data_IF_076355626825
#
_entry.id   IF_076355626825
#
_cell.length_a   1.000
_cell.length_b   1.000
_cell.length_c   1.000
_cell.angle_alpha   90.00
_cell.angle_beta   90.00
_cell.angle_gamma   90.00
#
_symmetry.space_group_name_H-M   'P 1'
#
loop_
_entity.id
_entity.type
_entity.pdbx_description
1 polymer ?
#
# COMPACT_ATOMS: atom_id res chain seq x y z
N UNK A 1 13.02 9.37 26.49
CA UNK A 1 13.15 9.65 25.14
C UNK A 1 12.24 8.81 24.24
N UNK A 2 11.24 9.66 23.29
CA UNK A 2 10.37 8.97 22.44
C UNK A 2 10.53 8.06 21.61
N UNK A 3 10.79 7.25 21.14
CA UNK A 3 11.23 6.39 20.18
C UNK A 3 10.28 7.28 19.30
N UNK A 4 10.53 7.98 18.10
CA UNK A 4 9.80 8.19 17.06
C UNK A 4 9.89 7.04 15.62
N UNK A 5 8.59 6.16 16.05
CA UNK A 5 8.37 5.14 15.52
C UNK A 5 8.34 5.70 13.72
N UNK A 6 9.35 5.38 13.28
CA UNK A 6 9.32 5.20 11.82
C UNK A 6 8.34 4.57 11.66
N UNK A 7 7.10 5.22 9.93
CA UNK A 7 6.74 4.43 9.82
C UNK A 7 6.56 3.56 8.72
N UNK A 8 6.84 2.12 8.98
CA UNK A 8 7.11 0.63 8.14
C UNK A 8 5.62 0.22 7.48
N UNK A 9 5.33 0.75 6.00
CA UNK A 9 3.88 0.30 5.39
C UNK A 9 3.84 -0.97 5.24
N UNK A 10 4.98 -2.19 5.14
CA UNK A 10 4.85 -3.43 5.14
C UNK A 10 4.73 -3.78 6.81
N UNK A 11 4.83 -3.31 7.48
CA UNK A 11 5.03 -4.34 9.37
C UNK A 11 2.92 -3.41 9.40
N UNK A 12 2.37 -4.64 9.08
CA UNK A 12 0.84 -4.58 9.40
C UNK A 12 0.60 -5.26 10.97
N UNK A 13 -0.19 -4.84 11.80
CA UNK A 13 -1.10 -5.58 13.16
C UNK A 13 -1.90 -6.54 12.42
N UNK A 14 -2.24 -7.66 13.53
CA UNK A 14 -3.23 -8.51 13.09
C UNK A 14 -4.63 -7.85 12.64
N UNK A 15 -5.19 -8.44 11.12
CA UNK A 15 -6.56 -7.88 10.71
C UNK A 15 -6.23 -6.30 10.39
N UNK A 16 -4.76 -5.92 10.04
CA UNK A 16 -4.66 -4.62 9.37
C UNK A 16 -4.69 -4.89 7.56
N UNK A 17 -5.13 -4.16 6.94
CA UNK A 17 -5.33 -3.98 5.54
C UNK A 17 -4.51 -3.05 5.14
N UNK A 18 -3.98 -2.84 4.04
CA UNK A 18 -3.20 -1.33 3.67
C UNK A 18 -3.23 -1.21 2.15
N UNK A 19 -3.48 0.10 1.79
CA UNK A 19 -3.07 0.13 0.36
C UNK A 19 -2.19 1.22 0.43
N UNK A 20 -0.80 1.73 -0.13
CA UNK A 20 -0.03 2.44 -0.13
C UNK A 20 0.91 2.87 -1.15
N UNK A 21 0.86 3.94 -1.55
CA UNK A 21 2.13 4.36 -2.40
C UNK A 21 3.35 5.12 -2.31
N UNK A 22 4.80 4.55 -2.68
CA UNK A 22 5.38 5.33 -2.40
C UNK A 22 6.16 6.05 -3.56
N UNK A 23 6.09 7.81 -2.59
CA UNK A 23 6.01 8.97 -3.60
C UNK A 23 7.31 8.66 -3.48
N UNK A 24 8.44 8.53 -3.03
CA UNK A 24 9.63 8.76 -3.37
C UNK A 24 10.49 7.98 -5.01
N UNK A 25 9.51 7.55 -5.34
CA UNK A 25 10.28 6.47 -6.41
C UNK A 25 9.53 7.04 -7.80
N UNK A 26 7.97 7.59 -7.09
CA UNK A 26 7.03 7.90 -8.36
C UNK A 26 7.57 9.00 -8.93
N UNK A 27 8.36 10.34 -7.87
CA UNK A 27 8.90 11.29 -8.68
C UNK A 27 7.85 12.52 -9.03
N UNK A 28 7.80 12.65 -10.24
CA UNK A 28 7.26 14.07 -11.02
C UNK A 28 5.75 13.59 -11.27
N UNK A 29 5.48 12.01 -11.23
CA UNK A 29 4.37 11.25 -11.49
C UNK A 29 3.39 10.95 -10.20
N UNK A 30 4.03 11.06 -9.26
CA UNK A 30 3.37 11.17 -8.08
C UNK A 30 1.89 11.59 -8.05
N UNK A 31 2.00 13.16 -8.33
CA UNK A 31 0.77 14.09 -8.35
C UNK A 31 -0.18 13.69 -9.31
N UNK A 32 -0.12 12.57 -10.32
CA UNK A 32 -0.75 12.14 -11.21
C UNK A 32 -1.65 10.99 -11.04
N UNK A 33 -0.47 10.24 -10.12
CA UNK A 33 -1.44 9.16 -9.89
C UNK A 33 -2.14 9.19 -8.18
N UNK A 34 -1.68 10.46 -7.51
CA UNK A 34 -2.70 10.64 -6.44
C UNK A 34 -4.05 11.52 -6.67
N UNK A 35 -4.23 12.45 -8.05
CA UNK A 35 -5.30 12.31 -8.91
C UNK A 35 -5.82 11.23 -9.14
N UNK A 36 -5.37 10.05 -10.26
CA UNK A 36 -5.94 8.98 -10.35
C UNK A 36 -6.33 8.50 -9.15
N UNK A 37 -5.99 8.03 -8.29
CA UNK A 37 -6.19 7.53 -7.07
C UNK A 37 -7.69 8.60 -6.59
N UNK A 38 -7.93 9.63 -6.35
CA UNK A 38 -9.02 10.45 -5.95
C UNK A 38 -10.47 10.39 -6.77
N UNK A 39 -9.54 10.44 -8.66
CA UNK A 39 -10.84 9.55 -9.24
C UNK A 39 -11.42 8.44 -9.28
N UNK A 40 -10.50 7.56 -8.54
CA UNK A 40 -10.87 6.22 -8.61
C UNK A 40 -11.65 6.01 -7.25
N UNK A 41 -12.53 6.68 -6.95
CA UNK A 41 -12.75 7.42 -5.31
C UNK A 41 -12.13 6.23 -4.19
N UNK A 42 -10.87 6.59 -4.28
CA UNK A 42 -9.60 6.11 -3.06
C UNK A 42 -9.85 7.17 -1.92
N UNK A 43 -10.01 7.35 -0.35
CA UNK A 43 -10.30 7.91 -0.05
C UNK A 43 -8.83 8.89 0.12
N UNK A 44 -8.94 10.55 0.49
CA UNK A 44 -7.81 11.34 0.82
C UNK A 44 -6.55 10.93 1.59
N UNK A 45 -5.47 10.77 0.82
CA UNK A 45 -4.53 10.26 1.23
C UNK A 45 -3.20 10.48 2.45
N UNK A 46 -3.51 9.73 3.75
CA UNK A 46 -2.44 9.84 4.90
C UNK A 46 -0.64 10.30 4.48
N UNK A 47 -0.27 10.93 4.61
CA UNK A 47 1.13 11.01 4.46
C UNK A 47 2.00 10.51 5.47
N UNK A 48 3.12 9.61 5.36
CA UNK A 48 3.83 8.85 6.56
C UNK A 48 5.00 9.35 6.03
N UNK A 49 6.14 9.59 6.89
CA UNK A 49 7.25 9.31 6.44
C UNK A 49 7.92 7.94 6.98
N UNK A 50 8.47 7.29 5.98
CA UNK A 50 9.30 5.58 6.38
C UNK A 50 10.83 6.38 6.96
N UNK A 51 11.45 5.42 6.56
CA UNK A 51 13.24 5.60 7.13
C UNK A 51 13.67 6.23 5.99
N UNK A 52 13.15 5.54 4.47
CA UNK A 52 14.16 6.08 3.22
C UNK A 52 13.42 6.50 2.80
N UNK A 53 11.68 6.38 2.37
CA UNK A 53 10.92 6.82 1.91
C UNK A 53 9.09 7.55 2.07
N UNK A 54 8.97 8.18 1.45
CA UNK A 54 7.70 9.40 1.74
C UNK A 54 6.46 8.03 1.25
N UNK A 55 5.30 8.21 1.57
CA UNK A 55 4.41 7.32 1.78
C UNK A 55 2.99 8.07 1.57
N UNK A 56 1.83 7.87 0.59
CA UNK A 56 0.79 8.00 0.55
C UNK A 56 -0.18 7.17 1.00
N UNK A 57 -0.63 6.52 2.11
CA UNK A 57 -1.62 5.70 2.31
C UNK A 57 -3.05 5.96 2.44
N UNK A 58 -3.74 5.47 1.06
CA UNK A 58 -4.70 5.30 0.51
C UNK A 58 -5.61 4.75 1.60
N UNK A 59 -5.08 3.92 1.55
CA UNK A 59 -6.01 2.59 2.33
C UNK A 59 -5.77 2.21 3.93
N UNK A 60 -6.54 2.13 4.73
CA UNK A 60 -5.83 1.52 6.08
C UNK A 60 -7.01 1.18 6.99
N UNK A 61 -7.37 -0.04 6.77
CA UNK A 61 -8.41 -0.66 7.73
C UNK A 61 -7.65 -1.66 8.98
N UNK A 62 -8.81 -2.24 9.77
CA UNK A 62 -8.61 -3.03 10.70
C UNK A 62 -9.89 -4.01 10.45
N UNK A 63 -10.07 -5.20 10.07
CA UNK A 63 -10.49 -6.30 10.51
C UNK A 63 -10.45 -7.15 11.05
N UNK A 64 -11.77 -7.82 11.16
CA UNK A 64 -11.39 -9.41 12.13
C UNK A 64 -10.62 -9.96 11.59
N UNK A 65 -9.34 -10.58 12.22
CA UNK A 65 -8.25 -11.28 12.18
C UNK A 65 -8.72 -12.90 11.46
N UNK A 66 -9.54 -13.18 12.60
CA UNK A 66 -10.20 -14.48 12.65
C UNK A 66 -11.48 -14.66 11.36
N UNK A 67 -12.23 -13.88 11.25
CA UNK A 67 -13.46 -13.97 10.33
C UNK A 67 -12.94 -13.52 9.02
N UNK A 68 -12.63 -12.56 8.47
CA UNK A 68 -12.57 -11.87 7.74
C UNK A 68 -11.16 -12.63 6.96
N UNK A 69 -11.54 -12.54 5.62
CA UNK A 69 -10.44 -13.08 4.28
C UNK A 69 -9.74 -12.13 3.39
N UNK A 70 -8.51 -11.84 3.40
CA UNK A 70 -7.82 -10.78 2.37
C UNK A 70 -8.56 -10.82 1.26
N UNK A 71 -8.92 -11.95 0.70
CA UNK A 71 -9.27 -12.14 -0.84
C UNK A 71 -10.97 -11.29 -0.90
N UNK A 72 -11.72 -11.28 0.36
CA UNK A 72 -12.63 -10.49 0.45
C UNK A 72 -12.36 -9.03 0.37
N UNK A 73 -11.60 -8.61 1.11
CA UNK A 73 -11.58 -7.25 1.52
C UNK A 73 -10.66 -6.98 0.13
N UNK A 74 -10.29 -7.06 -0.54
CA UNK A 74 -9.30 -7.17 -1.51
C UNK A 74 -10.23 -7.24 -2.97
N UNK A 75 -11.08 -7.77 -3.07
CA UNK A 75 -12.38 -7.88 -3.74
C UNK A 75 -13.37 -6.52 -4.00
N UNK A 76 -13.31 -5.97 -2.75
CA UNK A 76 -13.55 -4.04 -2.90
C UNK A 76 -13.08 -3.36 -3.27
N UNK A 77 -11.54 -3.92 -3.59
CA UNK A 77 -10.30 -2.36 -4.43
C UNK A 77 -9.33 -3.03 -5.43
N UNK A 78 -10.01 -3.95 -5.34
CA UNK A 78 -9.30 -5.12 -6.80
C UNK A 78 -9.26 -4.26 -8.25
N UNK A 79 -10.83 -3.90 -8.76
CA UNK A 79 -10.62 -2.93 -9.83
C UNK A 79 -10.07 -1.94 -9.68
N UNK A 80 -10.38 -1.25 -8.68
CA UNK A 80 -8.97 -0.01 -8.57
C UNK A 80 -7.88 -0.04 -8.17
N UNK A 81 -7.65 -0.59 -8.00
CA UNK A 81 -5.94 -1.02 -7.00
C UNK A 81 -5.36 -1.32 -8.91
N UNK A 82 -6.03 -1.88 -10.23
CA UNK A 82 -5.77 -2.46 -11.20
C UNK A 82 -5.84 -0.90 -12.34
N UNK A 83 -6.99 -0.28 -12.25
CA UNK A 83 -6.87 0.94 -12.96
C UNK A 83 -5.79 1.88 -12.19
N UNK A 84 -5.77 1.66 -10.77
CA UNK A 84 -4.25 2.59 -10.62
C UNK A 84 -2.96 1.94 -10.76
N UNK A 85 -3.11 0.86 -10.97
CA UNK A 85 -1.65 0.15 -11.52
C UNK A 85 -1.24 0.35 -13.29
N UNK A 86 -2.36 0.53 -13.72
CA UNK A 86 -2.28 0.57 -15.25
C UNK A 86 -1.96 1.87 -15.38
N UNK A 87 -2.31 2.80 -14.73
CA UNK A 87 -1.83 4.90 -14.69
C UNK A 87 -0.52 4.74 -14.70
N UNK A 88 0.35 3.82 -13.47
CA UNK A 88 1.51 4.09 -13.10
C UNK A 88 2.60 3.68 -14.15
N UNK A 89 1.82 2.64 -15.31
CA UNK A 89 2.64 1.36 -16.19
C UNK A 89 3.71 0.67 -15.21
N UNK A 90 5.10 0.79 -15.62
CA UNK A 90 5.92 0.14 -15.30
C UNK A 90 6.89 0.93 -13.74
N UNK A 91 6.00 1.74 -13.40
CA UNK A 91 5.84 2.32 -11.77
C UNK A 91 4.80 1.28 -10.82
N UNK A 92 4.37 0.48 -11.19
CA UNK A 92 3.43 -0.25 -10.62
C UNK A 92 4.04 -1.09 -9.04
N UNK A 93 4.90 -1.14 -9.21
CA UNK A 93 5.89 -1.64 -7.95
C UNK A 93 5.82 -0.61 -6.76
N UNK A 94 5.43 0.50 -7.00
CA UNK A 94 5.46 1.81 -6.08
C UNK A 94 4.07 1.68 -5.22
N UNK A 95 2.90 0.70 -5.22
CA UNK A 95 1.76 0.57 -5.33
C UNK A 95 2.10 -0.89 -3.75
N UNK A 96 2.01 -0.40 -3.62
CA UNK A 96 1.85 -1.67 -1.99
C UNK A 96 0.09 -1.77 -1.69
N UNK A 97 0.16 -3.29 -1.67
CA UNK A 97 -1.41 -3.59 -1.27
C UNK A 97 -0.88 -4.92 -0.29
N UNK A 98 -1.16 -4.24 0.65
CA UNK A 98 -1.56 -5.85 1.98
C UNK A 98 -1.88 -6.05 3.23
N UNK A 99 -2.24 -7.25 3.42
CA UNK A 99 -3.22 -7.26 4.42
C UNK A 99 -2.37 -8.54 5.93
N UNK A 100 -2.85 -8.01 6.45
CA UNK A 100 -2.47 -9.34 7.79
C UNK A 100 -3.41 -10.65 8.62
N UNK A 101 -4.07 -11.30 7.52
CA UNK A 101 -4.90 -12.16 8.03
C UNK A 101 -4.60 -13.57 8.54
N UNK A 102 -5.44 -14.12 9.12
CA UNK A 102 -5.09 -15.31 9.59
C UNK A 102 -4.96 -16.69 8.49
N UNK A 103 -5.84 -16.30 7.32
CA UNK A 103 -6.06 -17.64 6.62
C UNK A 103 -5.20 -17.15 4.82
N UNK A 104 -4.69 -16.08 4.94
CA UNK A 104 -3.49 -15.99 4.18
C UNK A 104 -2.54 -14.70 4.04
N UNK A 105 -1.45 -14.95 4.02
CA UNK A 105 0.00 -14.24 4.00
C UNK A 105 0.04 -13.95 2.87
N UNK A 106 -0.16 -13.22 2.03
CA UNK A 106 -0.37 -12.62 0.70
C UNK A 106 0.73 -11.25 0.73
N UNK A 107 1.66 -11.74 1.07
CA UNK A 107 2.58 -10.40 0.64
C UNK A 107 3.47 -10.55 -0.74
N UNK A 108 2.68 -9.74 -1.65
CA UNK A 108 3.01 -9.53 -2.74
C UNK A 108 4.12 -7.92 -2.96
N UNK A 109 5.22 -8.35 -2.59
CA UNK A 109 6.50 -7.41 -2.19
C UNK A 109 6.82 -6.69 -3.64
N UNK A 110 7.50 -5.66 -3.79
CA UNK A 110 7.94 -5.22 -5.27
C UNK A 110 9.69 -6.47 -5.12
N UNK A 111 9.64 -6.51 -6.22
CA UNK A 111 11.24 -7.49 -6.23
C UNK A 111 12.11 -6.78 -6.66
N UNK A 112 12.46 -6.06 -5.32
CA UNK A 112 13.99 -5.04 -5.58
C UNK A 112 14.43 -5.49 -4.21
N UNK A 113 14.62 -6.74 -3.65
CA UNK A 113 15.73 -6.68 -2.76
C UNK A 113 16.17 -8.54 -3.05
N UNK A 114 17.65 -7.95 -3.97
CA UNK A 114 18.42 -9.11 -4.10
C UNK A 114 19.27 -8.46 -5.32
N UNK A 115 20.03 -7.65 -5.05
CA UNK A 115 21.61 -7.61 -5.86
C UNK A 115 22.92 -7.32 -5.13
N UNK A 116 23.28 -8.22 -4.15
CA UNK A 116 24.59 -8.08 -3.59
C UNK A 116 24.90 -9.39 -3.07
N UNK A 117 25.35 -10.37 -4.28
CA UNK A 117 26.57 -11.48 -4.03
C UNK A 117 27.01 -11.57 -5.35
#
# INVERSE_FOLDING_TARGET
MTQVKTFNPIRLEEGQFRIALDLTSLGEQAWEVLKTAEHLGFPSPRFRQGEKFMWAVLVEEQHDFTTDCIEDVLAEWDEKVDQLRDSMGELENNLLVAGRFKRDLIASAPSHLDSDT
#
